data_IF_861270910061
#
_entry.id   IF_861270910061
#
_cell.length_a   1.000
_cell.length_b   1.000
_cell.length_c   1.000
_cell.angle_alpha   90.00
_cell.angle_beta   90.00
_cell.angle_gamma   90.00
#
_symmetry.space_group_name_H-M   'P 1'
#
loop_
_entity.id
_entity.type
_entity.pdbx_description
1 polymer ?
#
# COMPACT_ATOMS: atom_id res chain seq x y z
N UNK A 1 4.87 -11.79 -7.87
CA UNK A 1 5.21 -11.87 -6.54
C UNK A 1 6.48 -11.48 -5.46
N UNK A 2 6.26 -10.76 -4.52
CA UNK A 2 7.45 -9.96 -3.92
C UNK A 2 8.27 -10.85 -3.08
N UNK A 3 8.83 -11.92 -3.16
CA UNK A 3 9.11 -12.65 -2.07
C UNK A 3 9.28 -12.64 -0.74
N UNK A 4 7.81 -11.91 -0.13
CA UNK A 4 7.23 -11.99 1.33
C UNK A 4 5.57 -12.98 1.45
N UNK A 5 5.49 -13.01 2.70
CA UNK A 5 3.93 -13.50 3.09
C UNK A 5 3.00 -12.73 2.87
N UNK A 6 1.87 -13.49 3.09
CA UNK A 6 0.61 -12.97 2.82
C UNK A 6 -0.05 -11.55 4.19
N UNK A 7 0.81 -12.67 5.26
CA UNK A 7 0.44 -12.01 6.72
C UNK A 7 1.34 -10.33 6.59
N UNK A 8 2.82 -10.55 6.32
CA UNK A 8 3.49 -9.45 5.49
C UNK A 8 2.98 -8.18 4.95
N UNK A 9 2.53 -8.68 3.88
CA UNK A 9 1.82 -8.01 2.80
C UNK A 9 0.38 -7.50 3.55
N UNK A 10 -0.21 -7.73 3.79
CA UNK A 10 -1.91 -7.73 4.33
C UNK A 10 -1.40 -6.67 5.66
N UNK A 11 -0.02 -6.53 6.60
CA UNK A 11 -0.13 -5.50 7.34
C UNK A 11 0.14 -4.34 7.03
N UNK A 12 1.08 -4.33 5.79
CA UNK A 12 1.55 -2.90 4.66
C UNK A 12 0.54 -2.20 4.39
N UNK A 13 -0.89 -3.37 3.96
CA UNK A 13 -2.03 -2.83 3.16
C UNK A 13 -2.38 -2.12 4.04
N UNK A 14 -2.96 -2.65 5.12
CA UNK A 14 -3.91 -1.96 6.56
C UNK A 14 -2.92 -1.07 7.06
N UNK A 15 -1.86 -1.15 7.18
CA UNK A 15 -1.46 0.69 7.33
C UNK A 15 -1.65 1.72 6.06
N UNK A 16 -1.52 1.20 5.12
CA UNK A 16 -1.73 2.24 3.84
C UNK A 16 -3.33 2.89 3.84
N UNK A 17 -3.86 1.94 4.34
CA UNK A 17 -5.63 1.72 4.22
C UNK A 17 -5.76 2.93 5.20
N UNK A 18 -5.27 2.82 6.66
CA UNK A 18 -5.41 4.17 7.74
C UNK A 18 -4.56 5.18 7.31
N UNK A 19 -3.65 5.05 6.48
CA UNK A 19 -2.93 6.28 5.70
C UNK A 19 -3.86 7.01 4.73
N UNK A 20 -4.83 6.74 4.41
CA UNK A 20 -6.23 6.75 3.03
C UNK A 20 -5.13 6.93 1.53
N UNK A 21 -3.93 5.87 1.85
CA UNK A 21 -2.93 5.96 0.47
C UNK A 21 -3.93 4.25 -0.43
N UNK A 22 -4.76 3.76 0.14
CA UNK A 22 -5.28 2.81 -0.83
C UNK A 22 -6.60 2.33 0.37
N UNK A 23 -7.57 1.70 -0.61
CA UNK A 23 -8.88 1.16 -0.08
C UNK A 23 -9.03 -0.03 -0.69
N UNK A 24 -9.24 -1.00 0.30
CA UNK A 24 -9.28 -2.55 -0.04
C UNK A 24 -10.38 -2.62 -0.33
N UNK A 25 -11.01 -3.93 -1.24
CA UNK A 25 -12.09 -4.31 -1.45
C UNK A 25 -12.17 -6.00 -1.67
N UNK A 26 -13.16 -6.44 -1.64
CA UNK A 26 -13.44 -8.28 -2.47
C UNK A 26 -12.76 -8.36 -3.48
N UNK A 27 -11.41 -8.69 -3.18
CA UNK A 27 -10.27 -9.59 -4.36
C UNK A 27 -9.89 -8.21 -5.33
N UNK A 28 -10.07 -7.09 -4.63
CA UNK A 28 -9.45 -5.56 -5.44
C UNK A 28 -9.17 -4.70 -4.38
N UNK A 29 -8.06 -4.26 -4.92
CA UNK A 29 -7.34 -2.48 -3.88
C UNK A 29 -7.57 -1.44 -5.16
N UNK A 30 -7.95 -0.56 -4.11
CA UNK A 30 -8.09 1.24 -5.05
C UNK A 30 -6.97 1.91 -4.30
N UNK A 31 -5.79 2.07 -5.39
CA UNK A 31 -5.03 3.44 -5.38
C UNK A 31 -5.78 4.22 -4.91
N UNK A 32 -5.88 6.03 -3.67
CA UNK A 32 -6.25 6.73 -3.43
C UNK A 32 -5.19 7.60 -3.65
N UNK A 33 -3.90 7.50 -3.54
CA UNK A 33 -3.31 8.55 -3.65
C UNK A 33 -1.61 8.17 -4.43
N UNK A 34 -1.70 7.88 -5.57
CA UNK A 34 -0.76 7.22 -6.56
C UNK A 34 0.42 8.04 -6.03
N UNK A 35 0.48 9.67 -6.23
CA UNK A 35 1.52 9.99 -5.68
C UNK A 35 2.85 9.86 -4.56
N UNK A 36 1.52 10.16 -3.47
CA UNK A 36 2.51 9.15 -2.09
C UNK A 36 3.26 7.89 -2.21
N UNK A 37 2.09 7.09 -3.11
CA UNK A 37 2.54 5.75 -3.17
C UNK A 37 4.25 5.43 -3.98
N UNK A 38 4.44 6.57 -4.84
CA UNK A 38 5.42 6.21 -5.52
C UNK A 38 6.71 6.95 -4.99
N UNK A 39 6.36 7.96 -4.21
CA UNK A 39 7.15 8.67 -3.26
C UNK A 39 7.72 7.17 -2.25
N UNK A 40 7.03 6.55 -1.44
CA UNK A 40 6.92 5.75 -0.77
C UNK A 40 8.17 4.55 -1.44
N UNK A 41 7.92 4.30 -3.10
CA UNK A 41 8.58 3.05 -3.43
C UNK A 41 10.10 3.63 -4.26
N UNK A 42 10.28 5.16 -4.04
CA UNK A 42 11.42 5.92 -4.33
C UNK A 42 12.06 5.86 -3.43
N UNK A 43 11.56 5.87 -2.25
CA UNK A 43 12.43 6.27 -0.86
C UNK A 43 12.75 7.65 -0.95
N UNK A 44 11.72 8.42 -1.38
CA UNK A 44 11.50 9.82 -1.62
C UNK A 44 11.48 10.56 -0.36
N UNK A 45 11.93 11.76 0.29
CA UNK A 45 11.66 12.57 1.58
C UNK A 45 9.97 13.15 1.02
N UNK A 46 9.58 13.55 1.75
CA UNK A 46 8.36 14.11 2.00
C UNK A 46 8.24 15.74 1.93
#
# INVERSE_FOLDING_TARGET
MTGTTLHTVSRILSVWEEQGLVEGGRQRIIVRDPHKLFMIAEDMPQ
#
